data_IF_435018655733
#
_entry.id   IF_435018655733
#
_cell.length_a   1.000
_cell.length_b   1.000
_cell.length_c   1.000
_cell.angle_alpha   90.00
_cell.angle_beta   90.00
_cell.angle_gamma   90.00
#
_symmetry.space_group_name_H-M   'P 1'
#
loop_
_entity.id
_entity.type
_entity.pdbx_description
1 polymer ?
#
# COMPACT_ATOMS: atom_id res chain seq x y z
N UNK A 1 17.18 -13.23 -30.36
CA UNK A 1 17.92 -13.15 -28.95
C UNK A 1 17.98 -12.79 -28.08
N UNK A 2 16.56 -13.08 -27.05
CA UNK A 2 15.88 -12.46 -26.10
C UNK A 2 16.88 -12.34 -24.63
N UNK A 3 17.14 -10.95 -24.24
CA UNK A 3 17.57 -10.59 -22.78
C UNK A 3 16.59 -9.36 -22.32
N UNK A 4 15.58 -10.27 -22.26
CA UNK A 4 14.53 -9.68 -21.31
C UNK A 4 15.18 -9.88 -19.52
N UNK A 5 15.76 -8.95 -19.08
CA UNK A 5 16.19 -8.98 -17.63
C UNK A 5 14.97 -9.59 -17.01
N UNK A 6 14.89 -10.75 -16.42
CA UNK A 6 13.96 -11.47 -15.99
C UNK A 6 14.14 -11.04 -14.80
N UNK A 7 13.60 -9.76 -13.77
CA UNK A 7 14.41 -9.50 -12.45
C UNK A 7 12.73 -10.64 -11.77
N UNK A 8 13.60 -11.55 -11.14
CA UNK A 8 13.02 -12.69 -10.02
C UNK A 8 12.00 -11.80 -9.55
N UNK A 9 10.68 -12.13 -9.53
CA UNK A 9 9.47 -11.74 -9.11
C UNK A 9 9.82 -12.67 -7.35
N UNK A 10 10.63 -12.06 -6.34
CA UNK A 10 11.07 -12.47 -5.05
C UNK A 10 9.45 -11.91 -4.73
N UNK A 11 8.70 -13.52 -4.48
CA UNK A 11 7.65 -13.60 -4.32
C UNK A 11 7.41 -13.11 -2.83
N UNK A 12 8.27 -12.39 -2.72
CA UNK A 12 8.29 -11.54 -1.21
C UNK A 12 6.78 -11.51 -1.00
N UNK A 13 5.57 -11.72 0.35
CA UNK A 13 4.39 -11.05 0.52
C UNK A 13 4.70 -9.27 0.24
N UNK A 14 4.08 -9.28 -0.88
CA UNK A 14 3.26 -7.66 -0.96
C UNK A 14 2.06 -7.18 -0.55
N UNK A 15 2.17 -6.01 0.28
CA UNK A 15 0.86 -5.42 0.01
C UNK A 15 0.72 -4.43 -0.74
N UNK A 16 -0.35 -4.37 -0.86
CA UNK A 16 -0.89 -3.72 -1.90
C UNK A 16 -2.49 -2.55 -1.44
N UNK A 17 -2.20 -1.46 -1.52
CA UNK A 17 -3.64 -0.62 -0.80
C UNK A 17 -3.73 0.81 -1.91
N UNK A 18 -5.50 0.40 -2.24
CA UNK A 18 -5.95 1.07 -3.39
C UNK A 18 -7.03 2.03 -2.38
N UNK A 19 -6.53 3.79 -2.71
CA UNK A 19 -7.26 4.30 -2.05
C UNK A 19 -8.18 5.37 -3.23
N UNK A 20 -9.09 5.93 -3.05
CA UNK A 20 -10.11 6.03 -4.23
C UNK A 20 -9.55 7.85 -4.02
N UNK A 21 -9.02 8.45 -4.77
CA UNK A 21 -9.12 10.15 -5.22
C UNK A 21 -10.07 10.93 -4.11
N UNK A 22 -11.71 10.72 -4.11
CA UNK A 22 -12.32 11.18 -3.51
C UNK A 22 -11.79 11.08 -1.84
N UNK A 23 -11.31 10.28 -1.81
CA UNK A 23 -10.97 10.28 -0.03
C UNK A 23 -9.69 10.74 -0.01
N UNK A 24 -8.71 11.39 -0.77
CA UNK A 24 -7.61 11.90 -0.29
C UNK A 24 -7.91 13.47 0.10
N UNK A 25 -6.28 14.03 0.82
CA UNK A 25 -6.70 15.26 0.99
C UNK A 25 -6.38 16.23 -0.71
N UNK A 26 -7.28 17.15 -0.35
CA UNK A 26 -6.77 17.83 -1.87
C UNK A 26 -5.38 18.05 -2.17
N UNK A 27 -4.43 18.38 -1.44
CA UNK A 27 -3.40 18.59 -1.27
C UNK A 27 -2.38 17.48 -1.37
N UNK A 28 -2.70 16.45 -1.47
CA UNK A 28 -2.04 15.31 -1.57
C UNK A 28 -1.30 14.98 -2.72
N UNK A 29 0.07 15.08 -2.51
CA UNK A 29 0.77 14.86 -4.31
C UNK A 29 1.55 13.44 -4.51
N UNK A 30 1.60 12.86 -5.45
CA UNK A 30 2.61 11.80 -5.04
C UNK A 30 3.78 11.68 -4.99
N UNK A 31 4.41 12.84 -4.84
CA UNK A 31 6.06 13.37 -4.58
C UNK A 31 6.16 12.85 -3.02
N UNK A 32 5.28 13.57 -2.05
CA UNK A 32 4.86 13.78 -0.72
C UNK A 32 4.39 12.03 -0.24
N UNK A 33 3.73 11.28 -0.73
CA UNK A 33 3.56 9.68 -0.65
C UNK A 33 4.73 9.57 -0.59
N UNK A 34 5.32 9.08 -1.94
CA UNK A 34 6.95 8.61 -2.41
C UNK A 34 7.49 8.89 -1.16
N UNK A 35 7.82 9.98 -0.45
CA UNK A 35 8.79 10.43 0.19
C UNK A 35 8.74 9.66 1.66
N UNK A 36 7.35 9.60 1.88
CA UNK A 36 7.23 8.83 3.63
C UNK A 36 6.98 6.94 3.18
N UNK A 37 7.23 6.78 1.99
CA UNK A 37 7.16 5.33 1.87
C UNK A 37 8.71 4.99 1.85
N UNK A 38 8.67 3.34 2.60
CA UNK A 38 10.00 2.66 2.48
C UNK A 38 10.72 3.07 0.99
N UNK A 39 11.52 2.89 0.49
CA UNK A 39 12.48 2.89 -1.09
C UNK A 39 12.12 1.35 -1.64
N UNK A 40 11.74 0.37 -1.01
CA UNK A 40 11.51 -0.87 -1.75
C UNK A 40 9.63 -1.12 -1.89
N UNK A 41 9.11 -0.04 -2.17
CA UNK A 41 7.77 0.77 -2.63
C UNK A 41 7.66 1.21 -3.80
N UNK A 42 6.08 0.86 -4.58
CA UNK A 42 5.93 1.33 -5.52
C UNK A 42 4.50 2.46 -5.33
N UNK A 43 4.51 3.75 -5.66
CA UNK A 43 3.60 4.40 -5.76
C UNK A 43 2.91 5.08 -7.15
N UNK A 44 1.81 4.86 -7.30
CA UNK A 44 1.27 5.68 -8.39
C UNK A 44 -0.43 6.27 -7.75
N UNK A 45 -0.33 7.36 -8.76
CA UNK A 45 -1.70 8.52 -8.40
C UNK A 45 -2.19 9.34 -9.44
N UNK A 46 -3.29 8.27 -10.01
CA UNK A 46 -3.94 8.80 -10.90
C UNK A 46 -5.22 9.62 -10.26
N UNK A 47 -6.58 10.30 -11.11
CA UNK A 47 -7.49 10.61 -11.21
C UNK A 47 -8.42 9.96 -9.78
N UNK A 48 -8.38 8.76 -10.49
CA UNK A 48 -9.24 8.05 -9.71
C UNK A 48 -8.54 7.19 -8.55
N UNK A 49 -7.55 6.51 -8.48
CA UNK A 49 -6.90 5.67 -7.10
C UNK A 49 -5.52 6.19 -7.09
N UNK A 50 -5.26 6.61 -5.85
CA UNK A 50 -3.59 6.23 -5.21
C UNK A 50 -3.96 4.88 -5.10
N UNK A 51 -2.50 4.37 -5.39
CA UNK A 51 -2.40 2.75 -5.18
C UNK A 51 -0.86 2.32 -4.96
N UNK A 52 -0.94 1.95 -4.24
CA UNK A 52 0.38 1.76 -3.36
C UNK A 52 1.13 0.05 -3.00
N UNK A 53 2.17 -0.26 -3.31
CA UNK A 53 2.73 -1.64 -3.02
C UNK A 53 4.07 -1.80 -3.03
N UNK A 54 4.00 -2.98 -2.33
CA UNK A 54 5.38 -3.02 -1.33
C UNK A 54 5.45 -3.99 -0.02
N UNK A 55 6.72 -4.42 0.60
CA UNK A 55 6.47 -4.93 1.99
C UNK A 55 5.88 -4.28 2.76
N UNK A 56 6.28 -3.26 3.21
CA UNK A 56 5.66 -2.51 4.09
C UNK A 56 5.09 -1.07 3.71
N UNK A 57 4.02 -0.61 3.42
CA UNK A 57 3.22 0.07 2.79
C UNK A 57 2.29 1.53 4.45
N UNK A 58 3.03 2.47 4.10
CA UNK A 58 2.70 3.23 5.16
C UNK A 58 1.31 4.24 4.68
N UNK A 59 0.19 4.55 5.20
CA UNK A 59 -0.79 5.42 5.08
C UNK A 59 -1.30 6.48 6.01
N UNK A 60 -0.88 7.54 6.00
CA UNK A 60 -0.71 8.99 7.01
C UNK A 60 -2.33 8.83 6.81
N UNK A 61 -2.27 9.41 8.16
CA UNK A 61 -3.97 10.37 8.64
C UNK A 61 -3.98 11.60 7.83
N UNK A 62 -3.11 12.37 8.03
CA UNK A 62 -3.02 13.45 7.28
C UNK A 62 -3.69 13.51 5.51
N UNK A 63 -3.07 12.22 4.94
CA UNK A 63 -4.06 12.42 3.28
C UNK A 63 -4.96 12.11 3.32
N UNK A 64 -5.99 11.42 4.23
CA UNK A 64 -7.17 10.74 4.20
C UNK A 64 -8.02 11.59 4.94
N UNK A 65 -8.94 12.45 4.01
CA UNK A 65 -10.54 13.07 4.91
C UNK A 65 -10.66 11.94 5.76
N UNK A 66 -11.06 13.06 6.95
CA UNK A 66 -12.20 12.73 8.06
C UNK A 66 -12.96 11.73 8.03
N UNK A 67 -13.88 11.71 7.48
CA UNK A 67 -14.92 10.69 7.32
C UNK A 67 -14.55 9.12 6.59
N UNK A 68 -13.47 9.25 5.92
CA UNK A 68 -13.12 7.97 5.16
C UNK A 68 -12.10 7.04 5.94
N UNK A 69 -11.37 7.90 6.85
CA UNK A 69 -10.36 7.01 7.63
C UNK A 69 -10.65 5.74 8.14
N UNK A 70 -11.99 5.80 8.80
CA UNK A 70 -12.21 4.06 9.17
C UNK A 70 -12.74 3.33 8.04
N UNK A 71 -12.88 3.86 6.59
CA UNK A 71 -13.29 3.00 5.80
C UNK A 71 -11.58 2.19 4.63
N UNK A 72 -10.55 3.64 4.90
CA UNK A 72 -9.70 2.87 4.63
C UNK A 72 -9.36 1.55 4.99
N UNK A 73 -9.61 0.65 6.06
CA UNK A 73 -9.45 0.04 6.47
C UNK A 73 -10.05 -1.38 5.66
N UNK A 74 -11.22 -1.07 5.57
CA UNK A 74 -11.83 -2.26 4.35
C UNK A 74 -11.23 -2.20 2.82
N UNK A 75 -10.74 -0.97 2.36
CA UNK A 75 -10.05 -0.55 1.14
C UNK A 75 -8.90 -1.29 0.74
N UNK A 76 -8.11 -1.83 1.98
CA UNK A 76 -6.92 -1.95 1.79
C UNK A 76 -7.17 -3.94 1.54
N UNK A 77 -6.81 -4.62 0.36
CA UNK A 77 -7.17 -5.87 -0.34
C UNK A 77 -6.00 -6.78 -0.24
N UNK A 78 -6.21 -8.02 0.43
CA UNK A 78 -5.59 -8.98 0.49
C UNK A 78 -4.74 -8.89 2.07
N UNK A 79 -4.91 -9.89 2.84
CA UNK A 79 -4.37 -10.72 4.09
C UNK A 79 -3.08 -9.93 4.78
N UNK A 80 -3.19 -9.07 5.53
CA UNK A 80 -2.27 -8.12 5.92
C UNK A 80 -2.40 -8.27 7.72
N UNK A 81 -0.99 -7.34 7.75
CA UNK A 81 -0.88 -7.57 9.53
C UNK A 81 -0.90 -5.94 9.43
N UNK A 82 -2.02 -5.45 9.97
CA UNK A 82 -1.83 -3.64 10.05
C UNK A 82 -1.82 -3.39 11.75
N UNK A 83 -0.75 -2.25 11.84
CA UNK A 83 -0.48 -1.58 13.18
C UNK A 83 -1.32 -0.32 12.76
N UNK A 84 -1.99 -0.02 13.62
CA UNK A 84 -2.21 1.23 13.81
C UNK A 84 -1.69 2.25 14.77
N UNK A 85 -1.20 3.40 14.40
CA UNK A 85 -1.09 4.39 15.70
C UNK A 85 -1.48 5.85 15.31
N UNK A 86 -1.71 6.47 16.52
CA UNK A 86 -2.16 7.84 16.06
C UNK A 86 -2.38 8.74 14.67
N UNK A 87 -1.48 8.62 14.00
CA UNK A 87 -0.87 9.65 12.97
C UNK A 87 -0.92 8.69 11.78
N UNK A 88 -0.52 6.85 11.74
CA UNK A 88 -0.13 6.38 10.52
C UNK A 88 -1.12 5.08 10.59
N UNK A 89 -1.17 4.17 9.83
CA UNK A 89 -1.21 3.09 9.35
C UNK A 89 -0.43 2.31 8.79
N UNK A 90 -0.10 1.45 9.43
CA UNK A 90 1.14 0.73 8.71
C UNK A 90 0.58 -0.71 7.81
N UNK A 91 0.77 -1.21 6.97
CA UNK A 91 0.17 -2.22 6.10
C UNK A 91 1.18 -2.96 5.80
N UNK A 92 1.52 -4.64 6.15
CA UNK A 92 2.49 -5.39 6.17
C UNK A 92 1.86 -6.45 5.07
N UNK A 93 2.76 -6.74 4.20
CA UNK A 93 2.81 -8.18 2.92
C UNK A 93 2.31 -9.42 4.27
N UNK A 94 1.26 -10.70 4.48
CA UNK A 94 0.83 -11.28 5.14
C UNK A 94 2.03 -12.78 4.76
N UNK A 95 3.16 -13.39 5.76
CA UNK A 95 3.76 -14.17 4.90
C UNK A 95 2.97 -15.99 5.33
N UNK A 96 1.56 -15.74 5.08
CA UNK A 96 0.93 -17.17 5.48
C UNK A 96 1.56 -17.86 4.36
N UNK A 97 2.43 -18.44 3.70
CA UNK A 97 3.22 -19.85 3.07
C UNK A 97 1.83 -20.65 3.19
N UNK A 98 1.44 -21.12 2.62
CA UNK A 98 0.78 -22.50 2.30
C UNK A 98 1.87 -23.40 2.31
N UNK A 99 1.87 -24.01 3.28
CA UNK A 99 2.14 -25.74 3.89
C UNK A 99 1.18 -26.06 5.13
N UNK A 100 0.76 -27.21 5.47
CA UNK A 100 0.52 -28.49 4.52
C UNK A 100 -0.98 -28.80 4.91
N UNK A 101 -1.35 -29.19 3.69
CA UNK A 101 -2.70 -30.00 3.79
C UNK A 101 -1.62 -31.45 3.91
N UNK A 102 -2.43 -32.17 5.34
CA UNK A 102 -1.79 -33.20 5.70
C UNK A 102 -3.40 -34.14 6.27
#
# INVERSE_FOLDING_TARGET
>A
MAAVDNVPADEAPRAQVRVPTEWLMPLLTLELVREAQRPDTHANLTSEWLTMMGIEIVVDRSWIREPFWAQIKDAIAGGFIYKKSAAHLLVRGDRRSGRARR
#
